data_IF_376952107867
#
_entry.id   IF_376952107867
#
_cell.length_a   1.000
_cell.length_b   1.000
_cell.length_c   1.000
_cell.angle_alpha   90.00
_cell.angle_beta   90.00
_cell.angle_gamma   90.00
#
_symmetry.space_group_name_H-M   'P 1'
#
loop_
_entity.id
_entity.type
_entity.pdbx_description
1 polymer ?
#
# COMPACT_ATOMS: atom_id res chain seq x y z
N UNK A 1 6.61 25.74 -21.49
CA UNK A 1 7.08 24.30 -20.43
C UNK A 1 7.54 22.98 -20.44
N UNK A 2 8.24 22.50 -20.24
CA UNK A 2 8.76 20.68 -19.69
C UNK A 2 7.81 20.33 -19.09
N UNK A 3 7.05 19.54 -19.64
CA UNK A 3 6.07 18.72 -18.92
C UNK A 3 6.82 17.22 -18.31
N UNK A 4 6.88 16.85 -17.38
CA UNK A 4 7.05 15.51 -16.82
C UNK A 4 7.06 14.42 -17.99
N UNK A 5 8.23 13.97 -18.63
CA UNK A 5 7.73 12.60 -19.27
C UNK A 5 8.59 11.41 -18.97
N UNK A 6 8.05 10.51 -19.36
CA UNK A 6 7.94 9.12 -18.76
C UNK A 6 9.26 8.48 -18.52
N UNK A 7 10.01 9.00 -19.31
CA UNK A 7 11.67 8.74 -19.29
C UNK A 7 11.83 9.38 -17.84
N UNK A 8 11.38 11.21 -17.76
CA UNK A 8 12.08 11.49 -16.39
C UNK A 8 11.55 10.85 -15.08
N UNK A 9 10.29 10.64 -15.38
CA UNK A 9 9.70 10.06 -14.31
C UNK A 9 10.30 8.42 -14.17
N UNK A 10 10.52 7.86 -14.82
CA UNK A 10 11.09 6.37 -14.51
C UNK A 10 12.77 6.50 -13.64
N UNK A 11 13.56 7.53 -14.19
CA UNK A 11 14.86 7.81 -13.70
C UNK A 11 14.29 8.16 -11.98
N UNK A 12 13.21 9.36 -11.79
CA UNK A 12 12.89 10.12 -10.73
C UNK A 12 12.17 8.47 -9.78
N UNK A 13 11.47 7.43 -10.26
CA UNK A 13 11.21 6.43 -9.60
C UNK A 13 12.42 5.61 -9.00
N UNK A 14 13.20 5.36 -9.82
CA UNK A 14 14.80 5.07 -9.41
C UNK A 14 15.13 5.37 -7.82
N UNK A 15 15.39 6.20 -8.33
CA UNK A 15 15.86 7.63 -7.14
C UNK A 15 15.19 7.47 -5.80
N UNK A 16 13.73 7.67 -5.96
CA UNK A 16 12.90 8.21 -4.53
C UNK A 16 12.84 6.34 -4.25
N UNK A 17 12.45 5.02 -5.26
CA UNK A 17 12.75 4.09 -5.13
C UNK A 17 13.54 3.24 -4.04
N UNK A 18 14.76 3.75 -4.38
CA UNK A 18 16.41 3.62 -3.13
C UNK A 18 16.25 4.66 -2.28
N UNK A 19 15.47 5.28 -1.52
CA UNK A 19 15.70 6.00 -0.69
C UNK A 19 14.41 6.36 0.55
N UNK A 20 13.47 5.49 -0.11
CA UNK A 20 12.19 4.91 0.59
C UNK A 20 12.58 3.74 1.77
N UNK A 21 12.59 4.41 2.89
CA UNK A 21 12.93 3.35 3.82
C UNK A 21 11.74 2.34 4.09
N UNK A 22 11.48 1.67 3.03
CA UNK A 22 10.18 0.47 3.05
C UNK A 22 11.26 -1.07 3.68
N UNK A 23 10.50 -1.84 4.91
CA UNK A 23 10.92 -2.84 5.05
C UNK A 23 10.92 -3.88 3.82
N UNK A 24 10.25 -3.50 3.14
CA UNK A 24 10.48 -4.60 1.89
C UNK A 24 10.31 -4.00 0.60
N UNK A 25 11.05 -4.85 -0.51
CA UNK A 25 11.48 -3.71 -1.83
C UNK A 25 10.33 -3.77 -3.00
N UNK A 26 9.00 -4.19 -2.54
CA UNK A 26 7.65 -4.45 -3.54
C UNK A 26 6.55 -4.12 -2.67
N UNK A 27 6.75 -3.48 -1.74
CA UNK A 27 5.58 -3.18 -1.09
C UNK A 27 4.47 -1.79 -1.57
N UNK A 28 5.75 -1.01 -2.27
CA UNK A 28 4.53 0.57 -3.26
C UNK A 28 3.95 -0.43 -4.11
N UNK A 29 3.67 -0.99 -4.63
CA UNK A 29 3.41 -1.75 -5.61
C UNK A 29 1.59 -1.75 -5.33
N UNK A 30 1.28 -2.40 -4.02
CA UNK A 30 0.45 -2.79 -3.16
C UNK A 30 -0.65 -1.63 -2.47
N UNK A 31 0.52 0.18 -2.53
CA UNK A 31 0.37 1.19 -1.90
C UNK A 31 -0.38 2.19 -3.15
N UNK A 32 0.76 2.08 -3.86
CA UNK A 32 0.59 3.15 -4.66
C UNK A 32 0.01 2.35 -6.36
N UNK A 33 0.42 1.23 -6.47
CA UNK A 33 -0.41 0.82 -8.03
C UNK A 33 -1.33 1.13 -7.80
N UNK A 34 -1.36 1.46 -9.55
CA UNK A 34 -2.89 1.57 -10.15
C UNK A 34 -3.17 -0.14 -10.90
N UNK A 35 -2.14 -0.59 -10.09
CA UNK A 35 -2.12 -2.44 -10.55
C UNK A 35 -1.94 -2.76 -11.72
N UNK A 36 -1.35 -2.33 -12.43
CA UNK A 36 -0.67 -2.66 -14.08
C UNK A 36 0.55 -2.83 -13.84
N UNK A 37 1.40 -2.35 -12.68
CA UNK A 37 2.95 -2.30 -12.27
C UNK A 37 2.77 -3.93 -11.66
N UNK A 38 4.62 -4.38 -12.26
CA UNK A 38 4.98 -5.30 -11.43
C UNK A 38 6.08 -4.95 -10.67
N UNK A 39 6.08 -3.94 -10.08
CA UNK A 39 7.13 -3.25 -9.15
C UNK A 39 7.07 -2.02 -8.63
N UNK A 40 7.58 -1.97 -7.46
CA UNK A 40 7.86 -0.72 -7.19
C UNK A 40 8.28 0.52 -7.72
N UNK A 41 9.06 0.79 -8.73
CA UNK A 41 9.73 1.83 -9.54
C UNK A 41 8.33 1.96 -10.73
N UNK A 42 7.71 0.95 -11.11
CA UNK A 42 6.92 1.31 -11.91
C UNK A 42 5.75 2.01 -11.01
N UNK A 43 5.03 1.31 -10.32
CA UNK A 43 3.58 2.34 -9.05
C UNK A 43 4.18 3.87 -9.01
N UNK A 44 5.89 3.78 -8.45
CA UNK A 44 5.81 5.13 -8.23
C UNK A 44 5.84 5.98 -9.29
N UNK A 45 6.58 5.51 -10.74
CA UNK A 45 6.71 5.75 -11.89
C UNK A 45 5.02 6.55 -12.51
N UNK A 46 4.22 5.82 -11.96
CA UNK A 46 2.99 5.83 -12.41
C UNK A 46 2.10 6.92 -11.75
N UNK A 47 2.44 6.72 -10.40
CA UNK A 47 1.88 7.91 -9.52
C UNK A 47 2.33 9.12 -9.61
N UNK A 48 3.88 9.34 -9.88
CA UNK A 48 4.54 10.57 -10.12
C UNK A 48 3.80 11.04 -11.58
N UNK A 49 3.67 10.41 -12.42
CA UNK A 49 3.17 10.93 -13.99
C UNK A 49 1.54 11.21 -13.11
N UNK A 50 0.27 10.61 -12.36
CA UNK A 50 -0.65 11.31 -12.13
C UNK A 50 -0.53 12.49 -11.41
N UNK A 51 0.35 12.97 -10.57
CA UNK A 51 0.28 13.69 -10.20
C UNK A 51 1.00 14.99 -10.60
N UNK A 52 2.24 14.84 -10.66
CA UNK A 52 3.41 16.04 -11.90
C UNK A 52 2.94 16.09 -12.89
N UNK A 53 2.09 15.43 -13.68
CA UNK A 53 1.90 15.60 -15.00
C UNK A 53 2.24 17.04 -15.57
N UNK A 54 1.91 18.65 -14.92
CA UNK A 54 1.85 19.58 -15.40
C UNK A 54 3.09 20.55 -14.67
N UNK A 55 3.83 19.90 -13.74
CA UNK A 55 5.15 20.49 -13.13
C UNK A 55 6.13 20.68 -14.33
N UNK A 56 6.45 21.96 -14.42
CA UNK A 56 7.47 22.36 -15.41
C UNK A 56 9.15 21.78 -14.91
N UNK A 57 9.72 21.40 -15.78
CA UNK A 57 10.86 20.00 -15.22
C UNK A 57 12.13 21.16 -15.28
N UNK A 58 11.82 22.52 -15.19
CA UNK A 58 13.26 22.85 -15.42
C UNK A 58 14.40 22.96 -14.41
N UNK A 59 13.79 22.13 -13.17
CA UNK A 59 15.04 21.96 -12.02
C UNK A 59 14.94 20.65 -11.88
N UNK A 60 15.54 19.67 -12.07
CA UNK A 60 15.46 17.93 -11.86
C UNK A 60 15.56 18.04 -10.46
N UNK A 61 16.55 19.14 -9.35
CA UNK A 61 17.07 18.12 -7.73
C UNK A 61 15.76 18.75 -7.04
N UNK A 62 15.15 20.05 -7.62
CA UNK A 62 14.12 20.69 -6.84
C UNK A 62 13.04 19.37 -6.95
N UNK A 63 12.63 18.89 -8.18
CA UNK A 63 11.51 18.15 -8.40
C UNK A 63 11.53 16.70 -7.32
N UNK A 64 12.78 16.52 -7.45
CA UNK A 64 13.21 15.00 -6.30
C UNK A 64 12.81 15.24 -5.68
N UNK A 65 13.97 16.55 -4.52
CA UNK A 65 12.87 16.88 -2.97
C UNK A 65 11.39 17.04 -3.35
N UNK A 66 10.91 17.80 -4.03
CA UNK A 66 9.65 17.94 -3.97
C UNK A 66 8.53 16.78 -3.83
N UNK A 67 9.08 15.81 -5.24
CA UNK A 67 7.94 14.43 -5.52
C UNK A 67 8.39 13.68 -3.88
N UNK A 68 9.50 13.63 -3.31
CA UNK A 68 9.92 12.86 -2.44
C UNK A 68 9.44 12.99 -1.00
N UNK A 69 9.18 14.48 -0.69
CA UNK A 69 8.51 15.35 0.31
C UNK A 69 6.86 14.84 0.11
N UNK A 70 5.99 15.38 -0.99
CA UNK A 70 5.38 14.77 -1.39
C UNK A 70 4.45 13.30 -1.21
N UNK A 71 5.17 12.42 -1.35
CA UNK A 71 5.22 11.01 -1.73
C UNK A 71 5.33 10.33 0.05
N UNK A 72 6.18 10.95 1.02
CA UNK A 72 6.44 10.90 2.42
C UNK A 72 5.06 11.37 2.93
N UNK A 73 4.57 12.40 2.80
CA UNK A 73 3.06 13.22 2.74
C UNK A 73 1.75 12.60 2.60
N UNK A 74 1.79 12.00 1.40
CA UNK A 74 0.52 11.05 1.43
C UNK A 74 1.05 9.49 1.68
N UNK A 75 1.99 9.06 1.34
CA UNK A 75 2.04 7.84 2.64
C UNK A 75 1.61 8.03 4.25
N UNK A 76 2.24 9.21 4.86
CA UNK A 76 1.94 9.71 6.08
C UNK A 76 0.03 9.83 6.29
N UNK A 77 -0.49 10.20 5.29
CA UNK A 77 -2.11 10.56 5.48
C UNK A 77 -2.69 9.22 5.04
N UNK A 78 -2.35 8.49 4.12
CA UNK A 78 -2.34 7.25 4.25
C UNK A 78 -2.96 6.32 5.32
N UNK A 79 -1.43 6.59 6.30
CA UNK A 79 -1.45 5.83 7.59
C UNK A 79 -2.62 6.28 8.37
N UNK A 80 -2.71 7.88 8.40
CA UNK A 80 -3.50 8.51 9.44
C UNK A 80 -4.82 7.70 8.93
N UNK A 81 -5.17 7.81 7.61
CA UNK A 81 -6.69 7.10 7.20
C UNK A 81 -6.88 6.05 7.48
N UNK A 82 -5.68 5.07 7.81
CA UNK A 82 -5.94 3.77 8.48
C UNK A 82 -6.16 3.55 9.92
N UNK A 83 -5.04 4.64 10.80
CA UNK A 83 -5.56 4.84 11.51
C UNK A 83 -6.84 5.62 12.60
N UNK A 84 -7.30 6.32 11.30
CA UNK A 84 -8.73 6.83 11.96
C UNK A 84 -9.41 6.07 12.09
N UNK A 85 -9.22 5.00 11.05
CA UNK A 85 -10.38 3.57 11.01
C UNK A 85 -12.06 4.23 10.65
N UNK A 86 -11.44 4.92 9.36
CA UNK A 86 -12.91 5.02 8.31
C UNK A 86 -12.97 3.73 7.49
N UNK A 87 -13.67 2.95 7.90
CA UNK A 87 -13.32 1.67 6.75
C UNK A 87 -14.43 1.80 5.44
N UNK A 88 -13.41 1.98 4.59
CA UNK A 88 -13.77 2.13 3.12
C UNK A 88 -14.45 0.87 2.65
N UNK A 89 -15.52 0.44 2.00
CA UNK A 89 -16.20 -0.67 1.46
C UNK A 89 -15.58 -1.02 0.23
N UNK A 90 -15.19 -2.35 0.23
CA UNK A 90 -14.49 -2.83 -0.76
C UNK A 90 -15.58 -3.02 -1.56
N UNK A 91 -14.69 -2.30 -2.61
CA UNK A 91 -16.30 -2.39 -3.92
C UNK A 91 -16.79 -3.67 -4.62
N UNK A 92 -17.56 -4.11 -4.84
CA UNK A 92 -18.49 -5.30 -5.03
C UNK A 92 -17.74 -5.19 -6.38
N UNK A 93 -16.89 -6.48 -7.20
CA UNK A 93 -16.73 -6.16 -8.38
C UNK A 93 -17.65 -5.89 -9.85
N UNK A 94 -17.47 -5.41 -10.30
CA UNK A 94 -18.43 -4.89 -11.76
C UNK A 94 -18.99 -6.65 -12.11
N UNK A 95 -19.79 -6.93 -12.78
CA UNK A 95 -20.69 -8.04 -13.08
C UNK A 95 -19.39 -8.65 -14.70
N UNK A 96 -19.66 -7.58 -15.64
CA UNK A 96 -18.67 -7.68 -16.41
C UNK A 96 -16.87 -8.10 -16.44
N UNK A 97 -16.55 -7.78 -15.32
CA UNK A 97 -14.82 -7.76 -14.66
C UNK A 97 -14.85 -9.32 -14.20
N UNK A 98 -13.74 -9.71 -15.68
CA UNK A 98 -13.57 -11.60 -14.41
C UNK A 98 -12.97 -11.10 -13.33
N UNK A 99 -13.49 -12.22 -11.81
CA UNK A 99 -12.35 -12.03 -10.96
C UNK A 99 -11.33 -12.92 -10.84
N UNK A 100 -9.95 -12.26 -10.28
CA UNK A 100 -8.93 -13.14 -10.35
C UNK A 100 -8.66 -13.58 -8.80
N UNK A 101 -8.32 -15.14 -9.05
CA UNK A 101 -7.38 -15.30 -7.81
C UNK A 101 -6.27 -14.81 -7.35
N UNK A 102 -5.92 -13.81 -6.20
CA UNK A 102 -4.85 -13.52 -5.75
C UNK A 102 -3.82 -14.66 -5.69
N UNK A 103 -2.76 -14.75 -6.30
CA UNK A 103 -0.90 -15.68 -6.40
C UNK A 103 -0.96 -15.13 -4.80
N UNK A 104 -0.16 -16.46 -3.88
CA UNK A 104 0.40 -16.52 -2.64
C UNK A 104 1.60 -15.57 -2.60
N UNK A 105 1.72 -14.86 -3.61
CA UNK A 105 3.07 -13.81 -3.89
C UNK A 105 2.65 -12.59 -3.72
N UNK A 106 1.51 -12.46 -4.73
CA UNK A 106 0.16 -11.15 -4.42
C UNK A 106 -0.35 -10.72 -3.26
N UNK A 107 -0.53 -12.03 -1.99
CA UNK A 107 -1.41 -11.96 -1.06
C UNK A 107 -0.35 -11.49 0.00
N UNK A 108 1.28 -12.14 0.16
CA UNK A 108 2.27 -11.60 0.75
C UNK A 108 2.49 -10.21 0.72
N UNK A 109 2.42 -9.80 -0.91
CA UNK A 109 3.03 -8.57 -1.26
C UNK A 109 2.06 -7.60 0.00
N UNK A 110 0.34 -7.34 -0.66
CA UNK A 110 -0.86 -6.77 0.53
C UNK A 110 -0.81 -7.14 1.54
N UNK A 111 -0.06 -7.88 2.27
CA UNK A 111 -0.20 -7.93 3.94
C UNK A 111 1.26 -7.47 4.30
N UNK A 112 2.14 -7.41 3.42
CA UNK A 112 3.00 -6.74 3.44
C UNK A 112 2.84 -4.96 3.24
N UNK A 113 2.37 -4.73 3.08
CA UNK A 113 1.92 -3.28 2.68
C UNK A 113 0.99 -2.65 3.67
N UNK A 114 0.21 -3.78 4.03
CA UNK A 114 -1.26 -3.66 5.38
C UNK A 114 -0.36 -3.66 6.80
N UNK A 115 1.03 -4.06 6.83
CA UNK A 115 1.55 -4.30 8.07
C UNK A 115 2.36 -2.92 8.19
N UNK A 116 2.89 -2.62 6.69
CA UNK A 116 3.58 -1.32 6.27
C UNK A 116 2.49 0.06 7.33
N UNK A 117 1.13 -0.10 6.73
CA UNK A 117 0.14 1.24 6.99
C UNK A 117 -0.07 1.08 8.47
N UNK A 118 -0.46 -0.21 9.17
CA UNK A 118 -1.20 -0.01 10.63
C UNK A 118 0.69 0.02 11.59
N UNK A 119 1.59 0.38 10.94
CA UNK A 119 2.94 0.24 11.78
C UNK A 119 3.11 1.60 12.41
N UNK A 120 2.52 2.41 12.13
CA UNK A 120 2.27 3.86 12.72
C UNK A 120 1.31 3.49 14.01
N UNK A 121 0.80 2.34 14.67
CA UNK A 121 -0.25 2.51 15.62
C UNK A 121 0.49 1.98 17.05
N UNK A 122 1.72 1.59 16.84
CA UNK A 122 2.30 0.61 18.10
C UNK A 122 3.41 0.54 17.79
N UNK A 123 4.07 -0.31 18.60
CA UNK A 123 6.01 -1.28 18.48
C UNK A 123 5.87 -2.24 18.05
N UNK A 124 6.20 -2.52 17.09
CA UNK A 124 6.40 -4.01 16.49
C UNK A 124 5.84 -5.09 17.29
N UNK A 125 6.05 -5.29 18.20
CA UNK A 125 5.86 -6.24 19.03
C UNK A 125 4.37 -6.26 19.82
N UNK A 126 3.68 -4.92 20.21
CA UNK A 126 2.66 -4.88 20.20
C UNK A 126 1.75 -5.22 19.06
N UNK A 127 2.08 -4.35 18.18
CA UNK A 127 1.42 -5.16 17.00
C UNK A 127 1.52 -6.40 16.38
N UNK A 128 2.36 -7.11 16.46
CA UNK A 128 3.00 -8.35 16.02
C UNK A 128 1.84 -9.55 17.19
N UNK A 129 1.74 -9.05 17.96
CA UNK A 129 0.31 -9.72 19.35
C UNK A 129 -0.59 -9.60 19.23
N UNK A 130 -0.79 -8.38 18.41
CA UNK A 130 -2.44 -7.68 18.36
C UNK A 130 -3.27 -8.62 17.14
N UNK A 131 -2.49 -8.87 16.04
CA UNK A 131 -2.15 -9.49 15.18
C UNK A 131 -2.57 -10.90 15.21
N UNK A 132 -2.09 -11.62 16.16
CA UNK A 132 -2.06 -12.94 16.40
C UNK A 132 -3.13 -13.17 17.26
N UNK A 133 -3.68 -11.90 18.04
CA UNK A 133 -5.32 -12.29 18.52
C UNK A 133 -6.22 -11.99 18.05
N UNK A 134 -5.92 -10.89 16.91
CA UNK A 134 -7.10 -10.66 15.73
C UNK A 134 -7.59 -11.54 15.10
N UNK A 135 -6.69 -11.81 14.05
CA UNK A 135 -6.72 -12.77 13.36
C UNK A 135 -6.04 -14.60 13.42
N UNK A 136 -5.43 -14.69 14.39
CA UNK A 136 -4.32 -16.06 15.22
C UNK A 136 -3.87 -16.41 13.45
N UNK A 137 -3.72 -17.73 13.57
CA UNK A 137 -2.87 -18.34 12.42
C UNK A 137 -1.34 -18.92 12.43
N UNK A 138 -0.77 -19.54 11.37
CA UNK A 138 0.24 -20.17 11.85
C UNK A 138 1.54 -18.78 10.98
N UNK A 139 2.59 -19.23 11.48
CA UNK A 139 3.88 -18.30 10.83
C UNK A 139 3.64 -17.41 11.61
N UNK A 140 4.26 -15.62 11.18
CA UNK A 140 4.64 -14.40 11.29
C UNK A 140 3.36 -13.56 10.85
N UNK A 141 3.39 -12.43 11.11
CA UNK A 141 2.30 -11.61 11.21
C UNK A 141 1.74 -10.89 9.64
N UNK A 142 2.92 -11.45 9.41
CA UNK A 142 2.53 -11.26 7.49
C UNK A 142 2.23 -12.80 6.91
N UNK A 143 2.64 -13.96 7.32
CA UNK A 143 1.46 -15.02 6.83
C UNK A 143 0.32 -15.04 7.12
N UNK A 144 0.51 -14.38 8.52
CA UNK A 144 -1.34 -14.34 9.12
C UNK A 144 -1.98 -13.59 8.32
N UNK A 145 -1.62 -12.27 8.28
CA UNK A 145 -2.30 -11.37 7.24
C UNK A 145 -2.66 -11.87 5.82
N UNK A 146 -1.47 -12.59 5.29
CA UNK A 146 -1.49 -13.12 4.26
C UNK A 146 -2.89 -14.05 4.11
N UNK A 147 -3.02 -15.00 5.59
CA UNK A 147 -3.99 -16.08 5.46
C UNK A 147 -5.38 -15.84 5.73
N UNK A 148 -5.11 -14.21 6.20
CA UNK A 148 -6.44 -13.66 6.46
C UNK A 148 -7.05 -13.44 4.95
N UNK A 149 -6.33 -12.63 4.16
CA UNK A 149 -6.81 -12.00 3.24
C UNK A 149 -7.40 -13.04 2.14
N UNK A 150 -6.88 -14.13 2.29
CA UNK A 150 -6.98 -15.16 1.19
C UNK A 150 -8.43 -15.80 1.52
N UNK A 151 -8.65 -16.00 2.94
CA UNK A 151 -10.13 -16.35 3.91
C UNK A 151 -11.15 -14.93 3.26
N UNK A 152 -10.71 -13.70 3.47
CA UNK A 152 -11.73 -12.74 2.50
C UNK A 152 -12.48 -13.20 1.38
N UNK A 153 -11.90 -14.37 0.44
CA UNK A 153 -12.06 -14.80 -0.83
C UNK A 153 -13.96 -15.11 -0.87
N UNK A 154 -14.33 -13.79 -1.99
CA UNK A 154 -15.07 -14.02 -3.34
C UNK A 154 -15.76 -12.90 -4.15
N UNK A 155 -14.56 -12.20 -3.88
CA UNK A 155 -14.64 -10.33 -4.61
C UNK A 155 -13.76 -9.42 -4.55
N UNK A 156 -13.02 -9.66 -5.86
CA UNK A 156 -11.68 -8.98 -6.15
C UNK A 156 -11.62 -8.83 -7.75
N UNK A 157 -11.74 -7.46 -7.85
CA UNK A 157 -11.64 -6.75 -8.91
C UNK A 157 -10.15 -6.87 -9.18
N UNK A 158 -9.61 -7.11 -10.68
CA UNK A 158 -8.54 -6.70 -11.16
C UNK A 158 -7.32 -6.26 -10.63
N UNK A 159 -6.88 -5.37 -9.44
CA UNK A 159 -5.91 -4.89 -8.82
C UNK A 159 -5.18 -4.95 -7.35
N UNK A 160 -4.35 -5.31 -6.97
CA UNK A 160 -4.11 -5.78 -5.53
C UNK A 160 -4.25 -4.44 -4.60
N UNK A 161 -3.81 -3.53 -5.39
CA UNK A 161 -3.88 -2.30 -4.47
C UNK A 161 -4.97 -1.56 -4.56
N UNK A 162 -5.70 -1.77 -5.02
CA UNK A 162 -7.72 -1.50 -4.59
C UNK A 162 -7.72 -1.89 -3.61
N UNK A 163 -7.25 -3.27 -3.14
CA UNK A 163 -7.44 -3.85 -1.62
C UNK A 163 -6.96 -3.53 -0.38
N UNK A 164 -5.72 -3.31 -0.86
CA UNK A 164 -4.80 -2.64 0.27
C UNK A 164 -5.38 -1.59 1.26
N UNK A 165 -5.71 -0.37 0.80
CA UNK A 165 -6.28 0.45 2.04
C UNK A 165 -7.51 0.08 2.46
N UNK A 166 -8.29 -0.58 2.13
CA UNK A 166 -9.88 -0.86 2.48
C UNK A 166 -9.63 -2.07 3.80
N UNK A 167 -8.65 -3.31 3.14
CA UNK A 167 -8.35 -4.09 4.44
C UNK A 167 -7.51 -4.00 5.06
N UNK A 168 -6.55 -2.73 4.94
CA UNK A 168 -5.48 -2.17 5.98
C UNK A 168 -6.72 -1.71 7.24
N UNK A 169 -7.48 -0.87 6.51
CA UNK A 169 -8.77 0.02 7.74
C UNK A 169 -9.19 -1.38 8.63
N UNK A 170 -10.43 -2.19 7.79
CA UNK A 170 -10.58 -3.80 8.68
C UNK A 170 -9.91 -3.97 9.47
N UNK A 171 -8.40 -4.16 9.01
CA UNK A 171 -7.37 -5.17 10.19
C UNK A 171 -7.17 -4.05 11.07
N UNK A 172 -6.87 -2.59 10.95
CA UNK A 172 -6.49 -1.49 11.92
C UNK A 172 -7.98 -1.33 12.83
N UNK A 173 -9.07 -1.52 12.54
CA UNK A 173 -10.28 -1.60 13.41
C UNK A 173 -10.41 -2.66 14.08
N UNK A 174 -9.92 -4.17 13.99
CA UNK A 174 -10.36 -5.01 14.74
C UNK A 174 -9.01 -5.23 15.55
N UNK A 175 -8.21 -4.71 15.48
CA UNK A 175 -6.98 -4.71 16.50
C UNK A 175 -7.14 -3.52 17.31
N UNK A 176 -7.80 -2.04 16.98
CA UNK A 176 -8.31 -1.40 17.96
C UNK A 176 -9.06 -1.99 18.70
N UNK A 177 -10.71 -2.44 18.47
CA UNK A 177 -11.37 -3.73 19.70
C UNK A 177 -10.77 -4.30 20.81
N UNK A 178 -9.53 -4.58 19.98
CA UNK A 178 -9.03 -6.16 21.26
C UNK A 178 -8.01 -5.18 21.87
N UNK A 179 -7.43 -4.48 21.69
CA UNK A 179 -6.55 -3.47 22.33
C UNK A 179 -7.65 -3.20 23.14
N UNK A 180 -9.02 -2.24 23.28
CA UNK A 180 -9.84 -1.55 24.04
C UNK A 180 -10.43 -2.39 24.93
N UNK A 181 -10.39 -3.97 24.94
CA UNK A 181 -10.60 -5.27 25.24
C UNK A 181 -9.99 -5.94 26.60
N UNK A 182 -8.46 -4.96 26.67
CA UNK A 182 -7.26 -5.62 27.73
C UNK A 182 -7.22 -4.41 28.30
#
# INVERSE_FOLDING_TARGET
MKTLTKETAGSLAKVLNSQLSTIHSDDMVAILGVGRESHNEGAIQSWLLSRFADIDVSHPNMILESASEVLNQHLTDLRMEVMGGSISEIQAPHDFVQIKLLSDQELRRIARAIYFLIFGYGSRSGIDSLINLAIGGRGNSIDQIASWISVQGKTYTYFPSELTLSLAQRLMEKLKRIDESY
#
